data_IF_627593677466
#
_entry.id   IF_627593677466
#
_cell.length_a   1.000
_cell.length_b   1.000
_cell.length_c   1.000
_cell.angle_alpha   90.00
_cell.angle_beta   90.00
_cell.angle_gamma   90.00
#
_symmetry.space_group_name_H-M   'P 1'
#
loop_
_entity.id
_entity.type
_entity.pdbx_description
1 polymer ?
#
# COMPACT_ATOMS: atom_id res chain seq x y z
N UNK A 1 -17.37 -12.17 -16.79
CA UNK A 1 -16.71 -12.79 -15.86
C UNK A 1 -16.89 -12.47 -14.22
N UNK A 2 -17.11 -13.39 -13.99
CA UNK A 2 -17.67 -12.98 -12.01
C UNK A 2 -16.68 -11.40 -11.58
N UNK A 3 -17.57 -10.67 -10.79
CA UNK A 3 -16.76 -9.39 -9.97
C UNK A 3 -15.99 -9.83 -8.78
N UNK A 4 -14.80 -9.24 -8.56
CA UNK A 4 -13.69 -9.63 -7.39
C UNK A 4 -13.91 -8.69 -6.63
N UNK A 5 -13.89 -8.92 -5.62
CA UNK A 5 -13.70 -7.87 -4.35
C UNK A 5 -12.53 -7.56 -3.74
N UNK A 6 -11.76 -6.93 -3.13
CA UNK A 6 -10.95 -6.72 -2.17
C UNK A 6 -10.45 -5.66 -1.32
N UNK A 7 -9.91 -5.97 -0.35
CA UNK A 7 -9.63 -4.75 1.05
C UNK A 7 -8.07 -4.26 0.67
N UNK A 8 -8.27 -2.49 0.02
CA UNK A 8 -6.56 -2.16 -0.13
C UNK A 8 -6.50 -1.16 1.30
N UNK A 9 -5.65 -2.14 1.68
CA UNK A 9 -4.81 -1.44 3.51
C UNK A 9 -3.37 -0.84 2.99
N UNK A 10 -2.42 -0.07 3.72
CA UNK A 10 -1.14 0.32 3.53
C UNK A 10 -0.63 1.02 4.78
N UNK A 11 0.40 0.87 5.34
CA UNK A 11 1.39 1.62 5.89
C UNK A 11 0.44 1.53 7.55
N UNK A 12 0.41 -0.14 8.22
CA UNK A 12 0.38 -0.02 9.23
C UNK A 12 1.67 0.19 10.57
N UNK A 13 2.53 0.42 9.84
CA UNK A 13 3.87 0.60 11.08
C UNK A 13 3.80 -0.05 12.18
N UNK A 14 4.08 -1.09 11.92
CA UNK A 14 3.95 -2.33 13.20
C UNK A 14 5.56 -2.15 13.82
N UNK A 15 5.76 -1.62 15.47
CA UNK A 15 6.56 -1.59 15.93
C UNK A 15 6.38 -2.70 16.38
N UNK A 16 8.18 -2.71 17.25
CA UNK A 16 8.15 -4.11 17.96
C UNK A 16 8.04 -4.26 19.07
N UNK A 17 6.85 -3.77 19.36
CA UNK A 17 6.15 -4.29 20.78
C UNK A 17 4.29 -3.64 20.62
N UNK A 18 3.49 -4.37 21.88
CA UNK A 18 1.76 -3.34 21.15
C UNK A 18 1.82 -1.68 21.88
N UNK A 19 2.87 -1.52 22.34
CA UNK A 19 2.93 0.09 22.93
C UNK A 19 3.82 0.54 22.12
N UNK A 20 4.62 0.42 21.38
CA UNK A 20 5.11 0.97 20.15
C UNK A 20 4.22 2.15 19.53
N UNK A 21 4.76 3.88 19.37
CA UNK A 21 3.76 4.56 19.21
C UNK A 21 4.56 5.45 18.03
N UNK A 22 4.18 5.85 17.43
CA UNK A 22 4.60 6.71 15.87
C UNK A 22 3.59 7.72 15.77
N UNK A 23 4.30 8.93 15.31
CA UNK A 23 3.37 10.35 15.40
C UNK A 23 2.51 10.36 16.61
N UNK A 24 2.57 9.88 18.02
CA UNK A 24 1.41 9.92 18.91
C UNK A 24 0.55 8.91 18.73
N UNK A 25 0.87 8.03 17.74
CA UNK A 25 -0.57 7.09 17.61
C UNK A 25 0.29 5.20 17.96
N UNK A 26 -0.53 4.38 18.19
CA UNK A 26 -0.27 2.81 18.57
C UNK A 26 -0.56 2.50 17.40
N UNK A 27 0.00 1.90 16.69
CA UNK A 27 -0.18 1.22 15.28
C UNK A 27 -0.96 -0.03 15.58
N UNK A 28 -0.42 -0.79 16.49
CA UNK A 28 -0.91 -2.33 17.03
C UNK A 28 -2.63 -2.22 17.01
N UNK A 29 -3.29 -1.27 17.86
CA UNK A 29 -4.70 -1.53 18.10
C UNK A 29 -5.33 -0.74 16.76
N UNK A 30 -4.83 -0.14 16.22
CA UNK A 30 -5.60 0.21 14.57
C UNK A 30 -5.22 -0.90 13.83
N UNK A 31 -4.57 -1.80 13.47
CA UNK A 31 -4.42 -2.56 12.73
C UNK A 31 -5.24 -4.18 13.20
N UNK A 32 -5.61 -4.47 14.72
CA UNK A 32 -6.40 -4.79 14.95
C UNK A 32 -7.79 -5.01 15.10
N UNK A 33 -8.03 -3.80 15.18
CA UNK A 33 -9.34 -2.64 14.43
C UNK A 33 -9.90 -2.57 13.36
N UNK A 34 -8.94 -2.72 12.32
CA UNK A 34 -8.84 -2.51 11.22
C UNK A 34 -9.56 -4.17 10.64
N UNK A 35 -8.37 -5.06 11.12
CA UNK A 35 -8.86 -6.80 10.70
C UNK A 35 -10.25 -7.02 11.17
N UNK A 36 -10.83 -6.92 12.97
CA UNK A 36 -12.26 -6.93 12.78
C UNK A 36 -13.44 -6.20 12.17
N UNK A 37 -12.97 -5.09 11.61
CA UNK A 37 -13.99 -4.26 10.84
C UNK A 37 -13.94 -5.07 9.69
N UNK A 38 -12.76 -5.82 9.08
CA UNK A 38 -13.04 -6.20 7.57
C UNK A 38 -13.59 -7.77 8.05
N UNK A 39 -13.27 -8.65 8.57
CA UNK A 39 -14.03 -9.75 8.85
C UNK A 39 -15.55 -10.18 9.29
N UNK A 40 -15.85 -8.42 9.88
CA UNK A 40 -17.42 -8.39 10.37
C UNK A 40 -18.05 -7.45 8.93
N UNK A 41 -17.31 -7.46 7.66
CA UNK A 41 -17.93 -6.87 6.51
C UNK A 41 -18.95 -7.63 6.13
N UNK A 42 -20.19 -6.86 5.60
CA UNK A 42 -21.74 -8.18 5.03
C UNK A 42 -21.53 -8.16 4.14
N UNK A 43 -20.12 -8.07 2.90
CA UNK A 43 -20.14 -8.67 2.31
C UNK A 43 -18.42 -9.39 2.24
N UNK A 44 -18.33 -10.88 2.35
CA UNK A 44 -17.11 -11.18 2.31
C UNK A 44 -15.88 -11.11 0.75
N UNK A 45 -14.79 -10.29 1.47
CA UNK A 45 -14.08 -10.02 -0.11
C UNK A 45 -12.73 -11.46 -0.80
N UNK A 46 -12.54 -11.11 -1.33
CA UNK A 46 -11.75 -11.98 -1.47
C UNK A 46 -10.29 -11.96 -1.74
N UNK A 47 -9.94 -10.97 -0.82
CA UNK A 47 -8.05 -11.07 -0.47
C UNK A 47 -8.25 -9.76 0.04
N UNK A 48 -7.29 -9.13 0.80
CA UNK A 48 -6.85 -8.39 1.56
C UNK A 48 -5.63 -8.01 0.85
N UNK A 49 -4.99 -6.62 0.11
CA UNK A 49 -3.88 -6.38 -0.58
C UNK A 49 -3.22 -5.10 0.63
N UNK A 50 -2.66 -5.63 1.28
CA UNK A 50 -1.29 -4.62 2.12
C UNK A 50 -0.44 -3.79 1.01
N UNK A 51 -0.68 -2.57 0.78
CA UNK A 51 0.30 -2.06 -0.28
C UNK A 51 1.87 -1.38 0.36
N UNK A 52 2.55 -2.08 1.07
CA UNK A 52 3.97 -2.26 2.17
C UNK A 52 3.80 -1.12 3.50
N UNK A 53 4.70 -0.54 3.81
CA UNK A 53 4.87 -0.32 5.22
C UNK A 53 3.96 -0.89 5.99
N UNK A 54 4.38 -2.42 6.18
CA UNK A 54 3.82 -3.08 7.22
C UNK A 54 4.32 -3.18 8.79
N UNK A 55 5.73 -2.55 8.90
CA UNK A 55 6.87 -1.91 9.79
C UNK A 55 7.06 -0.75 10.10
N UNK A 56 7.53 -0.28 10.88
CA UNK A 56 8.11 0.86 10.76
C UNK A 56 9.55 1.03 10.85
N UNK A 57 10.31 0.03 11.34
CA UNK A 57 11.79 -0.67 11.20
C UNK A 57 11.63 -2.15 10.99
N UNK A 58 12.42 -2.86 9.97
CA UNK A 58 12.40 -3.99 9.38
C UNK A 58 13.04 -5.13 11.14
N UNK A 59 11.75 -5.27 11.91
CA UNK A 59 12.50 -6.01 13.14
C UNK A 59 11.89 -7.18 12.82
N UNK A 60 12.59 -8.30 13.42
CA UNK A 60 11.34 -9.90 13.43
C UNK A 60 10.36 -9.49 14.89
N UNK A 61 10.49 -8.84 15.57
CA UNK A 61 9.63 -8.64 16.68
C UNK A 61 8.43 -8.03 16.01
N UNK A 62 8.39 -6.53 14.80
CA UNK A 62 7.66 -6.16 14.36
C UNK A 62 6.93 -6.70 13.40
N UNK A 63 7.59 -7.82 12.37
CA UNK A 63 6.31 -8.63 11.66
C UNK A 63 6.14 -9.80 12.33
N UNK A 64 6.67 -10.40 13.39
CA UNK A 64 5.92 -11.08 14.10
C UNK A 64 4.21 -10.76 14.93
N UNK A 65 4.14 -9.04 15.14
CA UNK A 65 3.08 -8.42 15.59
C UNK A 65 2.16 -8.72 14.41
N UNK A 66 2.80 -8.09 13.45
CA UNK A 66 1.96 -8.03 12.16
C UNK A 66 1.53 -9.15 11.73
N UNK A 67 2.13 -10.49 11.96
CA UNK A 67 1.85 -11.92 11.34
C UNK A 67 0.84 -12.70 12.21
N UNK A 68 1.19 -11.93 13.59
CA UNK A 68 -0.07 -12.63 14.75
C UNK A 68 -1.22 -11.72 14.42
N UNK A 69 -1.40 -10.74 13.86
CA UNK A 69 -2.49 -9.79 14.18
C UNK A 69 -3.44 -10.17 12.11
N UNK A 70 -2.55 -10.21 11.43
CA UNK A 70 -3.30 -10.54 9.80
C UNK A 70 -3.88 -12.00 9.84
N UNK A 71 -3.29 -13.15 10.71
CA UNK A 71 -3.39 -14.43 10.93
C UNK A 71 -4.55 -13.99 11.22
N UNK A 72 -5.38 -12.97 11.78
CA UNK A 72 -6.87 -13.52 11.88
C UNK A 72 -7.74 -12.88 11.22
N UNK A 73 -7.32 -12.73 9.54
CA UNK A 73 -8.33 -12.19 9.15
C UNK A 73 -8.93 -13.61 7.98
N UNK A 74 -9.97 -13.19 7.71
CA UNK A 74 -10.69 -14.55 6.97
C UNK A 74 -10.45 -15.05 5.82
N UNK A 75 -9.85 -13.95 5.21
CA UNK A 75 -9.55 -14.11 3.56
C UNK A 75 -8.02 -13.88 3.67
N UNK A 76 -7.43 -14.86 2.44
CA UNK A 76 -5.99 -14.49 2.14
C UNK A 76 -5.26 -12.91 2.24
N UNK A 77 -3.92 -12.67 2.38
CA UNK A 77 -3.85 -11.57 2.42
C UNK A 77 -2.91 -11.69 1.22
N UNK A 78 -2.29 -10.76 0.81
CA UNK A 78 -0.91 -10.15 0.12
C UNK A 78 -0.36 -8.51 0.41
N UNK A 79 0.51 -8.77 0.37
CA UNK A 79 1.84 -7.52 0.40
C UNK A 79 2.63 -7.42 -0.76
N UNK A 80 2.55 -5.95 -0.86
CA UNK A 80 4.04 -4.68 -1.27
C UNK A 80 4.85 -4.48 -0.77
N UNK A 81 6.08 -4.33 -0.79
CA UNK A 81 7.47 -3.98 0.23
C UNK A 81 7.54 -2.68 -0.04
N UNK A 82 7.48 -1.96 1.41
CA UNK A 82 7.48 -0.82 1.32
C UNK A 82 8.91 -0.16 1.77
N UNK A 83 9.15 1.36 2.05
CA UNK A 83 10.82 1.46 2.41
C UNK A 83 10.79 1.69 3.78
N UNK A 84 9.82 1.01 4.48
CA UNK A 84 9.93 0.89 6.03
C UNK A 84 10.08 -0.71 5.75
N UNK A 85 10.13 -1.41 4.85
CA UNK A 85 10.26 -3.00 4.71
C UNK A 85 11.31 -3.71 4.62
N UNK A 86 11.68 -4.59 4.64
CA UNK A 86 12.04 -5.77 3.27
C UNK A 86 11.61 -7.02 2.95
N UNK A 87 11.83 -6.97 1.64
CA UNK A 87 10.85 -8.18 0.77
C UNK A 87 11.79 -9.53 1.71
N UNK A 88 12.34 -9.49 2.06
CA UNK A 88 13.47 -10.80 2.69
C UNK A 88 12.38 -11.18 3.95
N UNK A 89 12.07 -10.11 4.63
CA UNK A 89 11.13 -10.06 6.08
C UNK A 89 9.93 -10.84 5.55
N UNK A 90 9.62 -9.66 4.51
CA UNK A 90 7.61 -9.91 4.72
C UNK A 90 7.86 -11.73 4.14
N UNK A 91 8.96 -11.92 3.34
CA UNK A 91 8.73 -13.77 2.60
C UNK A 91 9.10 -14.54 3.92
N UNK A 92 10.02 -13.96 4.94
CA UNK A 92 10.12 -14.54 6.25
C UNK A 92 9.20 -15.03 7.19
N UNK A 93 8.26 -14.09 7.25
CA UNK A 93 7.43 -13.76 8.30
C UNK A 93 5.97 -13.77 8.26
N UNK A 94 5.76 -13.15 7.06
CA UNK A 94 4.53 -13.42 6.74
C UNK A 94 3.83 -13.79 5.75
N UNK A 95 2.58 -15.04 6.20
CA UNK A 95 1.73 -15.58 5.14
C UNK A 95 1.13 -14.80 3.95
N UNK A 96 1.14 -15.43 3.04
CA UNK A 96 0.66 -14.91 1.69
C UNK A 96 -0.46 -16.25 1.25
N UNK A 97 -1.16 -15.79 0.45
CA UNK A 97 -2.41 -16.40 -0.43
C UNK A 97 -1.38 -17.19 -1.82
N UNK A 98 -1.79 -17.90 -2.26
CA UNK A 98 -0.95 -18.52 -4.08
C UNK A 98 -1.02 -17.40 -4.77
N UNK A 99 0.62 -17.34 -5.10
CA UNK A 99 1.08 -16.68 -5.63
C UNK A 99 2.07 -17.06 -7.19
N UNK A 100 2.72 -16.59 -7.90
CA UNK A 100 4.02 -17.14 -8.51
C UNK A 100 4.51 -16.05 -8.93
N UNK A 101 5.99 -15.94 -8.33
CA UNK A 101 7.26 -15.13 -8.25
C UNK A 101 7.64 -14.94 -10.13
N UNK A 102 8.02 -13.91 -10.00
CA UNK A 102 8.22 -13.02 -11.12
C UNK A 102 9.75 -12.83 -11.14
N UNK A 103 10.30 -12.98 -10.14
CA UNK A 103 12.09 -12.83 -9.73
C UNK A 103 12.71 -13.32 -8.90
N UNK A 104 11.97 -14.38 -8.70
CA UNK A 104 12.45 -15.45 -7.41
C UNK A 104 13.80 -15.47 -6.60
N UNK A 105 15.03 -15.20 -8.05
CA UNK A 105 16.26 -15.34 -7.65
C UNK A 105 16.88 -14.03 -7.55
N UNK A 106 15.86 -12.83 -7.62
CA UNK A 106 16.40 -11.56 -6.85
C UNK A 106 15.97 -11.02 -5.62
N UNK A 107 15.47 -12.21 -4.70
CA UNK A 107 15.16 -11.14 -3.42
C UNK A 107 13.79 -10.01 -3.52
N UNK A 108 13.35 -10.08 -4.68
CA UNK A 108 12.23 -9.25 -4.65
C UNK A 108 10.80 -9.96 -4.31
N UNK A 109 9.76 -8.69 -4.10
CA UNK A 109 8.60 -9.39 -3.50
C UNK A 109 8.29 -8.78 -5.01
N UNK A 110 8.22 -8.90 -6.35
CA UNK A 110 7.62 -9.12 -6.92
C UNK A 110 6.73 -10.40 -7.81
N UNK A 111 5.54 -10.57 -7.64
CA UNK A 111 4.76 -11.03 -8.17
C UNK A 111 3.51 -11.40 -8.51
N UNK A 112 3.08 -12.59 -8.95
CA UNK A 112 1.33 -12.26 -9.92
C UNK A 112 0.61 -13.27 -9.25
N UNK A 113 -0.74 -12.77 -8.81
CA UNK A 113 -1.41 -13.90 -8.85
C UNK A 113 -3.03 -13.61 -9.57
N UNK A 114 -4.02 -14.75 -9.87
CA UNK A 114 -5.21 -14.21 -10.28
C UNK A 114 -6.58 -14.91 -9.64
N UNK A 115 -7.32 -14.23 -9.45
CA UNK A 115 -8.52 -14.11 -8.51
C UNK A 115 -9.50 -14.31 -9.81
N UNK A 116 -10.66 -15.19 -9.72
CA UNK A 116 -11.56 -15.55 -10.66
C UNK A 116 -11.32 -14.55 -12.30
N UNK A 117 -10.09 -15.14 -12.82
CA UNK A 117 -9.70 -14.78 -14.15
C UNK A 117 -9.65 -13.16 -14.10
N UNK A 118 -9.41 -12.61 -13.03
CA UNK A 118 -8.60 -11.29 -13.13
C UNK A 118 -7.08 -11.71 -12.64
N UNK A 119 -5.70 -10.87 -13.22
CA UNK A 119 -4.84 -10.83 -13.47
C UNK A 119 -4.41 -9.45 -12.27
N UNK A 120 -3.64 -9.77 -11.50
CA UNK A 120 -2.92 -8.80 -10.43
C UNK A 120 -1.49 -8.94 -10.59
N UNK A 121 -1.00 -7.79 -10.72
CA UNK A 121 0.91 -7.86 -10.58
C UNK A 121 1.31 -6.45 -9.42
N UNK A 122 2.09 -7.37 -8.61
CA UNK A 122 2.58 -6.34 -7.20
C UNK A 122 3.86 -6.18 -7.46
N UNK A 123 4.67 -5.27 -7.70
CA UNK A 123 5.74 -4.67 -7.98
C UNK A 123 6.41 -4.04 -7.04
N UNK A 124 7.40 -4.58 -6.61
CA UNK A 124 8.62 -4.55 -5.54
C UNK A 124 9.11 -3.19 -6.42
N UNK A 125 8.65 -1.89 -6.14
CA UNK A 125 9.47 -0.47 -6.36
C UNK A 125 10.47 -0.32 -5.11
N UNK A 126 10.69 -0.92 -4.13
CA UNK A 126 11.65 -0.82 -2.66
C UNK A 126 13.02 -0.29 -3.75
N UNK A 127 13.42 0.68 -4.04
CA UNK A 127 15.30 1.66 -4.37
C UNK A 127 16.06 1.09 -3.68
N UNK A 128 17.23 1.36 -3.89
CA UNK A 128 18.32 1.85 -3.27
C UNK A 128 18.10 2.83 -1.97
N UNK A 129 18.77 2.45 -0.49
CA UNK A 129 18.60 3.50 0.48
C UNK A 129 19.00 5.17 0.01
N UNK A 130 19.84 5.29 -1.01
CA UNK A 130 20.65 6.48 -1.51
C UNK A 130 19.18 7.26 -2.03
N UNK A 131 18.10 6.66 -2.54
CA UNK A 131 17.38 7.61 -2.57
C UNK A 131 15.77 7.43 -1.77
N UNK A 132 16.00 6.91 -0.82
CA UNK A 132 14.73 6.79 0.21
C UNK A 132 14.59 7.74 0.73
N UNK A 133 13.06 8.44 0.67
CA UNK A 133 12.02 7.37 0.57
C UNK A 133 11.53 7.40 -0.81
N UNK A 134 11.98 7.53 -2.32
CA UNK A 134 11.75 7.04 -3.24
C UNK A 134 11.98 5.87 -3.20
N UNK A 135 11.16 5.36 -4.74
CA UNK A 135 11.11 4.16 -5.18
C UNK A 135 11.86 3.95 -6.52
N UNK A 136 12.11 2.94 -6.72
CA UNK A 136 12.71 2.51 -8.67
C UNK A 136 12.47 1.22 -8.54
N UNK A 137 11.79 1.51 -10.30
CA UNK A 137 11.84 -0.15 -11.01
C UNK A 137 12.97 -0.21 -11.61
N UNK A 138 13.55 -1.67 -11.12
CA UNK A 138 14.54 -1.99 -12.61
C UNK A 138 14.43 -2.30 -13.63
N UNK A 139 15.28 -2.33 -14.58
CA UNK A 139 15.01 -3.05 -15.83
C UNK A 139 14.25 -3.87 -15.80
N UNK A 140 14.41 -4.87 -15.57
CA UNK A 140 13.68 -6.76 -15.04
C UNK A 140 12.61 -6.23 -14.88
N UNK A 141 11.80 -5.48 -13.80
CA UNK A 141 10.78 -5.00 -12.92
C UNK A 141 10.38 -4.55 -14.35
N UNK A 142 10.52 -3.33 -14.88
CA UNK A 142 9.71 -2.83 -16.20
C UNK A 142 9.24 -4.22 -17.50
N UNK A 143 10.24 -4.96 -17.63
CA UNK A 143 10.26 -6.17 -18.54
C UNK A 143 8.78 -6.82 -17.87
N UNK A 144 9.09 -7.28 -16.89
CA UNK A 144 7.73 -7.87 -16.48
C UNK A 144 6.61 -7.54 -16.51
N UNK A 145 6.67 -6.19 -16.11
CA UNK A 145 5.40 -5.11 -16.37
C UNK A 145 4.82 -4.69 -18.42
N UNK A 146 5.87 -4.85 -18.91
CA UNK A 146 5.47 -4.71 -20.33
C UNK A 146 5.15 -5.76 -20.62
N UNK A 147 5.44 -6.95 -20.81
CA UNK A 147 4.96 -8.69 -20.76
C UNK A 147 3.23 -8.22 -20.29
N UNK A 148 3.24 -8.30 -18.70
CA UNK A 148 2.20 -8.16 -18.32
C UNK A 148 1.01 -7.35 -18.77
N UNK A 149 1.31 -6.11 -19.38
CA UNK A 149 0.73 -4.82 -19.76
C UNK A 149 0.39 -4.90 -21.31
N UNK A 150 0.23 -6.09 -21.65
CA UNK A 150 -0.25 -5.97 -23.44
C UNK A 150 -1.65 -5.58 -23.79
N UNK A 151 -1.76 -5.20 -24.62
CA UNK A 151 -3.57 -4.45 -25.24
C UNK A 151 -4.47 -5.80 -24.89
N UNK A 152 -3.90 -6.94 -25.52
CA UNK A 152 -4.86 -8.31 -24.81
C UNK A 152 -4.67 -8.70 -23.49
N UNK A 153 -5.61 -9.73 -23.62
CA UNK A 153 -5.21 -10.92 -22.07
C UNK A 153 -6.65 -10.51 -21.07
N UNK A 154 -6.29 -10.70 -20.00
CA UNK A 154 -7.82 -10.54 -18.87
C UNK A 154 -7.44 -9.46 -17.98
N UNK A 155 -8.64 -8.94 -17.54
CA UNK A 155 -8.33 -7.75 -16.71
C UNK A 155 -7.10 -7.86 -15.91
N UNK A 156 -6.38 -6.49 -15.75
CA UNK A 156 -5.34 -6.17 -15.04
C UNK A 156 -5.51 -5.34 -13.86
N UNK A 157 -4.95 -5.48 -12.89
CA UNK A 157 -4.65 -4.85 -11.62
C UNK A 157 -3.05 -4.53 -10.96
N UNK A 158 -2.56 -3.43 -11.11
CA UNK A 158 -1.12 -3.09 -10.11
C UNK A 158 -1.02 -3.01 -8.97
N UNK A 159 0.01 -3.61 -8.42
CA UNK A 159 -0.20 -2.77 -7.07
C UNK A 159 1.17 -2.65 -6.93
N UNK A 160 1.59 -1.53 -6.08
CA UNK A 160 3.03 -1.05 -5.20
C UNK A 160 3.16 -0.04 -4.56
N UNK A 161 3.92 -0.10 -3.72
CA UNK A 161 3.89 0.93 -2.47
C UNK A 161 4.07 2.14 -2.58
N UNK A 162 4.84 2.84 -3.76
CA UNK A 162 4.98 3.97 -4.35
C UNK A 162 4.13 4.63 -5.35
N UNK A 163 3.58 5.87 -5.31
CA UNK A 163 3.37 6.52 -6.62
C UNK A 163 4.06 6.71 -7.64
N UNK A 164 3.23 6.45 -8.77
CA UNK A 164 4.17 6.24 -10.42
C UNK A 164 3.95 7.34 -11.01
N UNK A 165 3.07 8.45 -10.61
CA UNK A 165 2.15 10.04 -11.35
C UNK A 165 2.81 10.93 -9.92
N UNK A 166 2.84 12.15 -10.57
CA UNK A 166 2.68 12.99 -10.05
C UNK A 166 1.60 13.47 -8.79
N UNK A 167 1.65 13.81 -7.82
CA UNK A 167 0.66 14.44 -6.59
C UNK A 167 -0.05 15.72 -7.00
N UNK A 168 0.98 16.73 -7.51
CA UNK A 168 0.61 18.57 -7.49
C UNK A 168 0.65 18.46 -6.15
N UNK A 169 1.72 18.31 -5.16
CA UNK A 169 2.26 18.59 -3.74
C UNK A 169 3.97 18.31 -3.88
N UNK A 170 4.27 19.54 -3.84
CA UNK A 170 5.90 19.53 -4.28
C UNK A 170 6.57 18.62 -3.61
N UNK A 171 6.80 18.83 -2.28
CA UNK A 171 7.40 18.46 -1.24
C UNK A 171 7.38 16.44 -1.72
N UNK A 172 6.02 16.05 -2.16
CA UNK A 172 5.55 15.02 -2.23
C UNK A 172 6.18 14.16 -3.66
N UNK A 173 6.26 14.88 -4.56
CA UNK A 173 6.62 14.97 -6.12
C UNK A 173 7.85 14.79 -6.12
N UNK A 174 8.86 15.59 -5.22
CA UNK A 174 10.42 15.46 -5.59
C UNK A 174 11.09 14.29 -4.34
N UNK A 175 9.87 13.62 -3.48
CA UNK A 175 10.52 12.92 -2.23
C UNK A 175 10.06 11.40 -2.57
N UNK A 176 8.47 11.13 -2.71
CA UNK A 176 7.69 10.00 -2.58
C UNK A 176 7.36 9.16 -3.93
N UNK A 177 7.57 9.75 -4.69
CA UNK A 177 7.82 8.73 -6.60
C UNK A 177 8.45 7.64 -6.86
N UNK A 178 7.84 6.65 -7.17
CA UNK A 178 8.83 5.82 -8.25
C UNK A 178 9.76 6.70 -8.93
N UNK A 179 10.99 6.85 -8.79
CA UNK A 179 12.01 7.63 -9.84
C UNK A 179 11.71 7.36 -11.67
N UNK A 180 11.80 6.31 -11.92
CA UNK A 180 11.31 6.28 -12.84
C UNK A 180 9.76 6.09 -13.41
N UNK A 181 9.09 6.45 -12.54
CA UNK A 181 7.55 6.32 -12.74
C UNK A 181 6.71 6.51 -13.92
N UNK A 182 7.51 7.75 -14.52
CA UNK A 182 6.89 7.86 -16.45
C UNK A 182 6.92 6.89 -17.23
N UNK A 183 8.58 6.02 -17.08
CA UNK A 183 8.54 4.71 -17.83
C UNK A 183 7.38 3.88 -17.16
N UNK A 184 7.11 3.48 -16.32
CA UNK A 184 5.70 2.54 -15.34
C UNK A 184 4.75 3.52 -16.13
N UNK A 185 4.25 4.22 -16.01
CA UNK A 185 3.21 4.94 -16.58
C UNK A 185 3.05 4.96 -18.13
N UNK A 186 3.99 5.10 -19.16
CA UNK A 186 3.99 4.34 -20.22
C UNK A 186 4.20 2.85 -20.34
N UNK A 187 4.97 2.07 -19.90
CA UNK A 187 4.64 0.73 -20.49
C UNK A 187 3.08 0.07 -20.01
N UNK A 188 2.42 1.27 -19.05
CA UNK A 188 0.94 0.57 -18.60
C UNK A 188 0.21 1.53 -19.57
N UNK A 189 0.37 1.69 -20.95
CA UNK A 189 -0.47 2.21 -21.70
C UNK A 189 -1.33 1.24 -22.71
N UNK A 190 -0.46 0.37 -23.31
CA UNK A 190 -0.90 -0.68 -24.02
C UNK A 190 -2.36 -1.15 -23.36
N UNK A 191 -2.26 -1.52 -22.07
CA UNK A 191 -3.15 -2.04 -21.19
C UNK A 191 -4.38 -1.27 -20.89
N UNK A 192 -4.48 -0.08 -21.20
CA UNK A 192 -5.39 1.17 -20.26
C UNK A 192 -7.04 0.46 -20.26
N UNK A 193 -7.29 -0.51 -21.84
CA UNK A 193 -8.36 -0.61 -22.13
C UNK A 193 -9.09 -2.39 -21.00
N UNK A 194 -7.74 -2.77 -20.20
CA UNK A 194 -8.29 -3.97 -19.63
C UNK A 194 -7.79 -3.43 -18.19
N UNK A 195 -6.71 -2.25 -17.82
CA UNK A 195 -6.54 -2.07 -16.57
C UNK A 195 -7.53 -1.73 -16.18
N UNK A 196 -7.53 -2.36 -14.61
CA UNK A 196 -8.12 -1.76 -13.56
C UNK A 196 -8.35 -0.84 -12.52
N UNK A 197 -7.04 -0.67 -12.64
CA UNK A 197 -6.14 0.52 -11.74
C UNK A 197 -4.85 0.12 -11.16
N UNK A 198 -4.08 1.47 -10.74
CA UNK A 198 -2.55 1.04 -9.86
C UNK A 198 -3.12 1.31 -8.69
N UNK A 199 -2.85 0.46 -7.70
CA UNK A 199 -3.49 0.83 -6.29
C UNK A 199 -1.65 1.21 -5.36
N UNK A 200 -1.40 2.08 -4.82
CA UNK A 200 -0.11 1.96 -4.15
C UNK A 200 -1.06 2.83 -2.30
N UNK A 201 0.37 2.57 -1.78
CA UNK A 201 0.44 3.45 -0.27
C UNK A 201 1.32 4.64 -0.23
N UNK A 202 2.02 4.74 1.10
CA UNK A 202 3.41 5.81 1.05
C UNK A 202 2.91 6.72 1.51
N UNK A 203 1.72 7.15 0.94
CA UNK A 203 1.40 9.10 1.32
C UNK A 203 0.77 9.23 2.37
N UNK A 204 0.50 8.13 2.67
CA UNK A 204 -0.65 8.05 4.07
C UNK A 204 -2.03 9.08 3.97
N UNK A 205 -2.64 9.04 2.64
CA UNK A 205 -3.75 9.93 2.45
C UNK A 205 -4.46 9.22 1.48
N UNK A 206 -5.88 9.37 1.14
CA UNK A 206 -6.32 8.99 0.10
C UNK A 206 -6.42 9.95 -0.98
N UNK A 207 -6.31 9.61 -1.84
CA UNK A 207 -5.99 10.09 -3.43
C UNK A 207 -5.91 9.24 -4.28
N UNK A 208 -7.13 9.98 -5.71
CA UNK A 208 -7.33 9.02 -6.74
C UNK A 208 -7.04 10.02 -7.69
N UNK A 209 -5.93 9.75 -8.50
CA UNK A 209 -5.27 10.38 -10.05
C UNK A 209 -6.25 9.49 -11.28
N UNK A 210 -6.54 10.38 -12.66
CA UNK A 210 -6.59 10.09 -13.47
C UNK A 210 -6.44 10.55 -14.64
N UNK A 211 -5.05 9.46 -15.25
CA UNK A 211 -4.13 10.03 -16.50
C UNK A 211 -4.38 9.07 -17.34
N UNK A 212 -4.60 9.65 -18.71
CA UNK A 212 -4.32 9.12 -19.99
C UNK A 212 -5.63 7.52 -19.74
N UNK A 213 -6.25 7.69 -18.90
CA UNK A 213 -7.66 6.45 -19.20
C UNK A 213 -7.06 5.50 -17.76
N UNK A 214 -5.73 5.79 -16.95
CA UNK A 214 -5.76 4.78 -16.23
C UNK A 214 -5.82 5.67 -14.94
N UNK A 215 -6.65 4.97 -13.84
CA UNK A 215 -7.04 5.13 -12.67
C UNK A 215 -5.80 4.84 -11.69
N UNK A 216 -5.17 6.00 -11.07
CA UNK A 216 -4.09 5.32 -10.31
C UNK A 216 -4.93 5.77 -8.70
N UNK A 217 -4.82 5.20 -7.34
CA UNK A 217 -5.36 5.30 -6.38
C UNK A 217 -4.32 5.13 -4.81
N UNK A 218 -4.61 5.73 -4.23
CA UNK A 218 -4.18 5.56 -2.96
C UNK A 218 -5.19 5.37 -2.06
N UNK A 219 -4.30 4.55 -0.97
CA UNK A 219 -5.68 4.19 0.88
C UNK A 219 -4.85 5.30 1.61
N UNK A 220 -5.72 5.72 2.45
CA UNK A 220 -4.87 6.22 3.88
C UNK A 220 -4.12 5.09 4.58
N UNK A 221 -3.03 5.72 5.03
CA UNK A 221 -2.54 5.04 6.34
C UNK A 221 -3.60 4.52 7.15
N UNK A 222 -3.88 3.41 8.11
CA UNK A 222 -4.60 2.96 8.81
C UNK A 222 -4.53 4.16 10.63
N UNK A 223 -3.38 5.01 10.89
CA UNK A 223 -3.36 5.57 12.16
C UNK A 223 -2.97 6.23 11.63
N UNK A 224 -2.15 7.22 10.73
CA UNK A 224 -1.74 8.29 10.70
C UNK A 224 -1.95 9.06 9.28
N UNK A 225 -2.22 10.32 9.54
CA UNK A 225 -2.44 10.85 7.75
C UNK A 225 -1.29 12.49 7.55
N UNK A 226 -0.65 12.27 6.06
CA UNK A 226 0.07 13.61 6.07
C UNK A 226 -1.05 14.49 5.13
N UNK A 227 -0.76 15.62 4.86
CA UNK A 227 -1.27 16.66 4.00
C UNK A 227 -0.24 16.19 2.58
N UNK A 228 -1.04 16.77 1.90
CA UNK A 228 -0.81 16.61 0.23
C UNK A 228 -1.63 17.70 -0.59
N UNK A 229 -1.31 19.27 0.07
CA UNK A 229 -1.87 20.73 -0.64
C UNK A 229 -0.83 20.91 -1.80
N UNK A 230 -1.20 21.35 -2.86
CA UNK A 230 -0.65 22.31 -3.51
C UNK A 230 0.77 22.40 -3.70
N UNK A 231 0.06 23.69 -2.60
CA UNK A 231 1.40 24.96 -2.32
C UNK A 231 2.91 24.27 -1.11
N UNK A 232 2.52 22.69 -0.77
CA UNK A 232 3.62 22.43 0.37
C UNK A 232 4.72 22.22 0.04
N UNK A 233 5.85 22.50 0.83
CA UNK A 233 7.28 22.43 0.44
C UNK A 233 7.58 21.62 1.28
N UNK A 234 7.10 21.47 2.42
CA UNK A 234 7.28 20.57 3.28
C UNK A 234 6.29 19.38 3.60
N UNK A 235 6.64 18.01 4.31
CA UNK A 235 5.66 16.82 4.29
C UNK A 235 5.27 17.52 5.89
N UNK A 236 3.94 17.23 6.62
CA UNK A 236 3.51 17.76 7.21
C UNK A 236 2.49 16.37 7.71
N UNK A 237 2.51 16.71 8.87
CA UNK A 237 1.29 15.47 9.84
C UNK A 237 -0.21 16.31 9.33
N UNK A 238 -0.96 15.19 8.68
CA UNK A 238 -2.81 15.63 9.05
C UNK A 238 -3.07 15.37 10.12
N UNK A 239 -3.31 15.98 11.06
CA UNK A 239 -4.13 15.53 12.48
C UNK A 239 -5.30 15.46 12.10
N UNK A 240 -6.24 15.71 11.32
CA UNK A 240 -7.72 15.55 10.90
C UNK A 240 -8.01 14.34 10.03
N UNK A 241 -6.75 13.81 9.24
CA UNK A 241 -6.89 12.76 8.92
C UNK A 241 -7.53 11.85 9.36
N UNK A 242 -8.57 11.51 9.05
CA UNK A 242 -9.68 9.99 9.37
C UNK A 242 -8.75 8.70 9.24
N UNK A 243 -8.16 7.77 9.50
CA UNK A 243 -7.48 6.36 9.26
C UNK A 243 -8.74 5.59 8.69
N UNK A 244 -8.36 4.56 7.52
CA UNK A 244 -9.39 4.17 6.78
C UNK A 244 -8.62 2.92 5.97
N UNK A 245 -9.48 2.16 5.26
CA UNK A 245 -8.73 1.58 3.96
C UNK A 245 -9.71 1.24 3.05
N UNK A 246 -9.57 0.67 1.59
CA UNK A 246 -10.42 1.19 0.51
C UNK A 246 -11.38 -0.13 0.47
N UNK A 247 -12.93 -0.63 0.13
CA UNK A 247 -13.56 -1.58 -0.19
C UNK A 247 -13.05 -1.80 -1.53
N UNK A 248 -12.71 -2.33 -2.53
CA UNK A 248 -12.76 -2.04 -3.85
C UNK A 248 -13.32 -3.51 -4.65
N UNK A 249 -14.10 -2.66 -5.64
CA UNK A 249 -14.83 -3.89 -6.62
C UNK A 249 -14.58 -3.68 -8.23
N UNK A 250 -14.10 -4.62 -8.85
CA UNK A 250 -13.76 -5.10 -10.13
C UNK A 250 -14.82 -5.52 -10.72
N UNK A 251 -15.53 -5.17 -11.77
CA UNK A 251 -16.59 -5.78 -12.23
C UNK A 251 -15.97 -5.19 -13.66
N UNK A 252 -16.10 -6.04 -14.76
CA UNK A 252 -16.11 -6.42 -16.50
C UNK A 252 -15.66 -4.82 -16.86
N UNK A 253 -16.62 -3.84 -16.59
CA UNK A 253 -16.61 -2.45 -17.45
C UNK A 253 -15.83 -1.03 -16.23
N UNK A 254 -15.82 -1.47 -14.85
CA UNK A 254 -15.53 -1.00 -14.13
C UNK A 254 -14.76 -1.04 -12.69
N UNK A 255 -13.89 0.04 -12.38
CA UNK A 255 -13.80 -0.05 -11.04
C UNK A 255 -14.20 1.07 -9.77
N UNK A 256 -14.75 -0.01 -8.67
CA UNK A 256 -15.70 0.92 -7.56
C UNK A 256 -14.71 1.37 -6.46
N UNK A 257 -14.49 2.30 -6.20
CA UNK A 257 -13.38 2.34 -5.08
C UNK A 257 -14.49 3.09 -3.50
N UNK A 258 -14.29 2.34 -2.83
CA UNK A 258 -15.28 3.17 -1.41
C UNK A 258 -14.64 2.55 -0.68
N UNK A 259 -14.04 4.79 -0.16
CA UNK A 259 -13.04 4.37 1.03
C UNK A 259 -13.78 4.30 2.51
N UNK A 260 -13.52 3.77 3.08
CA UNK A 260 -14.12 3.23 4.71
C UNK A 260 -13.23 3.93 6.07
N UNK A 261 -13.25 5.16 6.14
CA UNK A 261 -12.63 5.75 7.40
C UNK A 261 -13.05 5.27 8.45
N UNK A 262 -12.57 5.31 9.67
CA UNK A 262 -13.19 4.78 10.65
C UNK A 262 -12.66 5.91 11.86
N UNK A 263 -13.61 5.82 13.27
CA UNK A 263 -13.01 6.88 14.12
C UNK A 263 -11.57 6.24 14.81
N UNK A 264 -10.70 7.78 14.73
CA UNK A 264 -9.60 7.51 15.63
C UNK A 264 -9.82 6.86 17.07
N UNK A 265 -8.53 5.49 17.43
CA UNK A 265 -9.19 5.14 18.72
C UNK A 265 -8.67 5.58 19.89
N UNK A 266 -9.31 6.27 21.00
CA UNK A 266 -8.76 6.65 22.19
C UNK A 266 -7.68 6.42 23.09
N UNK A 267 -7.65 4.72 22.83
CA UNK A 267 -6.77 4.09 23.61
C UNK A 267 -5.38 3.58 22.73
N UNK A 268 -5.60 3.94 21.59
CA UNK A 268 -4.14 4.36 20.57
C UNK A 268 -3.52 5.20 20.55
N UNK A 269 -4.40 6.58 21.16
CA UNK A 269 -3.34 7.52 21.15
C UNK A 269 -2.14 7.90 22.03
N UNK A 270 -0.75 7.93 22.17
CA UNK A 270 0.38 7.85 23.16
C UNK A 270 0.06 9.24 24.16
N UNK A 271 0.50 9.03 25.09
CA UNK A 271 -0.25 10.31 25.81
C UNK A 271 1.33 11.35 25.53
N UNK A 272 0.61 12.36 25.65
CA UNK A 272 1.76 13.47 24.86
C UNK A 272 2.94 13.88 25.91
N UNK A 273 3.75 13.95 25.55
CA UNK A 273 4.94 14.44 26.45
C UNK A 273 4.80 15.77 27.22
N UNK A 274 4.98 15.79 28.39
CA UNK A 274 4.67 16.93 29.30
C UNK A 274 5.24 18.36 28.93
N UNK A 275 6.51 18.35 27.53
CA UNK A 275 7.06 19.41 27.18
C UNK A 275 6.37 19.65 25.74
N UNK A 276 5.15 19.11 25.16
CA UNK A 276 4.40 19.47 24.21
C UNK A 276 5.33 18.98 22.42
N UNK A 277 6.37 18.11 22.65
CA UNK A 277 7.26 17.94 21.48
C UNK A 277 6.14 16.84 20.91
N UNK A 278 6.04 16.74 20.01
CA UNK A 278 5.99 15.50 19.08
C UNK A 278 6.83 15.03 18.51
N UNK A 279 7.65 13.67 18.87
CA UNK A 279 8.61 13.36 18.07
C UNK A 279 8.73 13.97 16.76
N UNK A 280 10.09 14.22 16.70
CA UNK A 280 10.19 14.29 14.60
C UNK A 280 9.67 13.20 13.84
N UNK A 281 9.07 13.96 12.33
CA UNK A 281 8.38 13.35 11.48
C UNK A 281 9.63 11.89 11.05
N UNK A 282 10.51 11.87 11.42
CA UNK A 282 11.96 11.12 11.60
C UNK A 282 11.81 9.73 11.83
N UNK A 283 11.09 10.20 13.28
CA UNK A 283 10.92 8.49 14.08
C UNK A 283 9.76 7.49 13.83
#
# INVERSE_FOLDING_TARGET
MLPVTFIHLSDTHFGPTPEYARQGHRSHPYARHVVEMINRLPVRPDFVMHTGDVTTHPTPAAYALAAEVFAALDVPIYYATGNHDTSADIHRYLTMGPKEDCQPDKGTLSYTFTVRGHRFLVLDARGPDAIDPRGLLSPQQLDVLRAEATPDGPPLTIFTHYPAVRLNSPWMDANMLIYNGEEMHQALLPARGRLRGVFFGHIHNSTQIFRDGILYCAVASTFAGFTTWPNEEMIKADHDAMPAFNFVQLLPEQTIVQQRPFARLAEATAPRRADGSSRNLED
#
